data_IF_575616364352
#
_entry.id   IF_575616364352
#
_cell.length_a   1.000
_cell.length_b   1.000
_cell.length_c   1.000
_cell.angle_alpha   90.00
_cell.angle_beta   90.00
_cell.angle_gamma   90.00
#
_symmetry.space_group_name_H-M   'P 1'
#
loop_
_entity.id
_entity.type
_entity.pdbx_description
1 polymer ?
#
# COMPACT_ATOMS: atom_id res chain seq x y z
N UNK A 1 -50.29 -20.08 28.59
CA UNK A 1 -50.64 -19.08 28.00
C UNK A 1 -49.00 -18.77 27.31
N UNK A 2 -49.32 -17.95 25.98
CA UNK A 2 -48.13 -17.72 24.74
C UNK A 2 -47.85 -16.39 25.71
N UNK A 3 -46.34 -16.15 25.64
CA UNK A 3 -46.13 -15.37 26.95
C UNK A 3 -44.76 -14.40 25.69
N UNK A 4 -45.15 -13.93 24.79
CA UNK A 4 -44.35 -12.56 24.39
C UNK A 4 -42.79 -13.34 23.72
N UNK A 5 -42.38 -13.08 22.72
CA UNK A 5 -41.27 -12.58 21.58
C UNK A 5 -40.99 -11.22 21.78
N UNK A 6 -39.84 -11.00 23.10
CA UNK A 6 -39.47 -9.55 22.73
C UNK A 6 -38.92 -9.76 21.47
N UNK A 7 -38.96 -8.54 20.58
CA UNK A 7 -38.77 -8.15 19.56
C UNK A 7 -36.98 -7.91 19.35
N UNK A 8 -36.29 -8.58 18.79
CA UNK A 8 -34.70 -8.37 18.95
C UNK A 8 -35.12 -6.51 17.79
N UNK A 9 -35.20 -5.56 18.48
CA UNK A 9 -35.38 -4.29 17.93
C UNK A 9 -34.00 -4.07 16.89
N UNK A 10 -33.80 -4.03 15.73
CA UNK A 10 -32.93 -4.06 14.62
C UNK A 10 -31.71 -2.78 15.11
N UNK A 11 -30.92 -3.08 15.88
CA UNK A 11 -29.53 -2.47 15.75
C UNK A 11 -29.17 -3.37 14.53
N UNK A 12 -29.08 -2.50 13.25
CA UNK A 12 -28.22 -2.22 11.98
C UNK A 12 -26.82 -2.67 12.68
N UNK A 13 -26.60 -3.80 12.60
CA UNK A 13 -24.91 -4.74 13.68
C UNK A 13 -24.00 -3.06 13.25
N UNK A 14 -23.43 -2.53 13.55
CA UNK A 14 -22.45 -1.85 12.71
C UNK A 14 -21.41 -2.65 12.69
N UNK A 15 -20.59 -3.31 11.37
CA UNK A 15 -19.76 -3.90 10.97
C UNK A 15 -18.38 -2.60 11.26
N UNK A 16 -17.50 -3.19 12.50
CA UNK A 16 -16.71 -2.77 12.36
C UNK A 16 -15.54 -2.51 11.46
N UNK A 17 -14.85 -1.89 10.78
CA UNK A 17 -13.86 -1.51 9.59
C UNK A 17 -12.09 -1.49 10.71
N UNK A 18 -11.98 -1.31 11.85
CA UNK A 18 -11.16 -1.17 12.69
C UNK A 18 -9.92 -1.99 12.51
N UNK A 19 -9.73 -3.16 11.94
CA UNK A 19 -8.67 -3.88 11.76
C UNK A 19 -8.17 -3.69 10.02
N UNK A 20 -9.19 -3.35 8.99
CA UNK A 20 -8.67 -2.86 7.96
C UNK A 20 -8.31 -1.46 8.04
N UNK A 21 -8.76 -0.41 8.80
CA UNK A 21 -8.46 0.92 8.69
C UNK A 21 -6.76 0.98 9.48
N UNK A 22 -6.52 -0.13 10.60
CA UNK A 22 -4.98 -0.55 11.01
C UNK A 22 -3.96 -1.29 10.06
N UNK A 23 -4.93 -1.97 9.38
CA UNK A 23 -3.65 -2.44 8.11
C UNK A 23 -3.77 -1.60 7.05
N UNK A 24 -4.19 -0.47 6.31
CA UNK A 24 -4.19 0.22 5.84
C UNK A 24 -3.21 1.48 6.21
N UNK A 25 -3.41 1.77 7.31
CA UNK A 25 -2.45 2.47 8.06
C UNK A 25 -1.14 2.20 8.04
N UNK A 26 -0.57 0.74 7.95
CA UNK A 26 0.56 -0.37 7.84
C UNK A 26 1.01 0.11 6.55
N UNK A 27 0.30 -0.26 5.97
CA UNK A 27 0.23 0.26 4.26
C UNK A 27 0.68 1.20 3.86
N UNK A 28 0.12 2.53 4.53
CA UNK A 28 0.95 3.67 3.67
C UNK A 28 2.02 3.85 4.48
N UNK A 29 2.08 3.98 5.44
CA UNK A 29 3.46 3.83 6.18
C UNK A 29 4.96 2.81 5.06
N UNK A 30 4.39 1.73 4.34
CA UNK A 30 4.98 1.50 3.44
C UNK A 30 5.52 2.31 2.32
N UNK A 31 4.83 3.45 1.98
CA UNK A 31 5.09 4.24 1.18
C UNK A 31 6.80 4.62 1.35
N UNK A 32 7.01 4.96 2.39
CA UNK A 32 8.39 5.53 3.03
C UNK A 32 9.24 4.56 2.68
N UNK A 33 9.01 2.90 2.48
CA UNK A 33 9.66 2.57 2.02
C UNK A 33 10.11 2.46 0.67
N UNK A 34 9.36 2.12 -0.54
CA UNK A 34 9.04 2.69 -1.83
C UNK A 34 9.95 3.95 -1.85
N UNK A 35 9.68 5.13 -1.38
CA UNK A 35 10.72 6.62 -1.71
C UNK A 35 12.11 6.21 -0.90
N UNK A 36 12.63 5.81 0.02
CA UNK A 36 13.68 4.75 0.34
C UNK A 36 14.56 4.21 -0.66
N UNK A 37 13.77 3.15 -1.00
CA UNK A 37 14.30 2.64 -2.11
C UNK A 37 14.32 2.91 -3.48
N UNK A 38 13.65 3.63 -4.13
CA UNK A 38 13.96 4.75 -5.20
C UNK A 38 14.83 5.53 -5.26
N UNK A 39 15.20 6.43 -3.55
CA UNK A 39 16.62 7.38 -3.64
C UNK A 39 17.57 6.59 -3.83
N UNK A 40 17.76 5.46 -3.07
CA UNK A 40 18.53 4.46 -3.26
C UNK A 40 19.31 4.11 -4.27
N UNK A 41 18.05 3.72 -5.17
CA UNK A 41 17.73 2.99 -6.92
C UNK A 41 19.15 4.58 -7.72
N UNK A 42 18.50 5.27 -7.40
CA UNK A 42 18.78 6.70 -8.12
C UNK A 42 20.31 7.24 -7.62
N UNK A 43 20.67 7.10 -6.34
CA UNK A 43 21.83 7.06 -5.93
C UNK A 43 23.18 6.34 -6.52
N UNK A 44 22.97 4.60 -6.29
CA UNK A 44 23.74 4.32 -6.70
C UNK A 44 23.64 4.03 -8.53
N UNK A 45 22.70 4.43 -9.53
CA UNK A 45 22.21 4.51 -10.87
C UNK A 45 23.25 6.08 -10.99
N UNK A 46 23.35 6.86 -10.17
CA UNK A 46 24.61 8.06 -10.56
C UNK A 46 25.97 7.71 -10.22
N UNK A 47 26.21 6.61 -9.11
CA UNK A 47 27.72 6.74 -9.03
C UNK A 47 28.24 5.35 -9.86
N UNK A 48 26.76 4.28 -10.78
CA UNK A 48 27.74 3.54 -11.77
C UNK A 48 27.89 4.81 -13.24
N UNK A 49 27.48 5.66 -13.34
CA UNK A 49 26.97 6.87 -14.29
C UNK A 49 28.65 7.30 -14.06
N UNK A 50 28.96 7.79 -12.49
CA UNK A 50 30.05 8.52 -12.54
C UNK A 50 31.79 7.25 -12.31
N UNK A 51 31.74 6.40 -12.01
CA UNK A 51 32.47 5.44 -11.99
C UNK A 51 32.66 4.85 -13.31
N UNK A 52 31.74 4.95 -14.44
CA UNK A 52 31.80 4.24 -15.73
C UNK A 52 31.53 2.33 -15.80
N UNK A 53 30.83 2.30 -14.65
CA UNK A 53 31.00 0.75 -14.61
C UNK A 53 29.66 0.30 -14.70
N UNK A 54 30.27 -0.82 -15.85
CA UNK A 54 29.23 -1.73 -16.49
C UNK A 54 28.38 -2.48 -15.84
N UNK A 55 27.08 -2.69 -15.79
CA UNK A 55 26.12 -3.49 -14.85
C UNK A 55 25.62 -3.78 -15.75
N UNK A 56 25.26 -5.29 -15.50
CA UNK A 56 24.84 -6.53 -16.40
C UNK A 56 23.22 -6.03 -16.22
N UNK A 57 22.20 -6.09 -17.75
CA UNK A 57 20.85 -5.60 -17.74
C UNK A 57 20.17 -6.56 -16.31
N UNK A 58 20.47 -7.49 -16.00
CA UNK A 58 19.84 -7.82 -14.57
C UNK A 58 19.36 -7.37 -13.84
N UNK A 59 20.53 -6.28 -13.00
CA UNK A 59 20.62 -5.24 -12.17
C UNK A 59 20.22 -3.74 -12.70
N UNK A 60 19.62 -3.72 -13.98
CA UNK A 60 19.01 -2.59 -14.73
C UNK A 60 18.76 -1.41 -13.76
N UNK A 61 19.17 -0.61 -13.33
CA UNK A 61 18.68 0.58 -12.16
C UNK A 61 17.31 1.15 -12.87
N UNK A 62 17.33 1.47 -14.15
CA UNK A 62 16.37 1.80 -14.66
C UNK A 62 15.07 0.81 -14.45
N UNK A 63 15.41 -0.04 -14.79
CA UNK A 63 13.92 -1.63 -14.14
C UNK A 63 13.80 -0.91 -13.01
N UNK A 64 14.41 -1.20 -11.78
CA UNK A 64 14.52 -1.16 -10.61
C UNK A 64 13.74 0.59 -10.37
N UNK A 65 13.80 1.48 -10.83
CA UNK A 65 13.31 2.80 -11.07
C UNK A 65 11.69 2.57 -11.39
N UNK A 66 11.66 2.04 -12.49
CA UNK A 66 10.25 1.70 -13.16
C UNK A 66 9.11 0.70 -12.34
N UNK A 67 10.02 -0.45 -11.70
CA UNK A 67 9.61 -1.14 -10.42
C UNK A 67 9.11 -0.36 -9.24
N UNK A 68 9.73 0.54 -8.62
CA UNK A 68 9.16 1.05 -7.63
C UNK A 68 8.28 2.36 -7.66
N UNK A 69 8.05 3.06 -9.01
CA UNK A 69 7.17 3.72 -9.79
C UNK A 69 6.06 3.06 -9.84
N UNK A 70 5.87 1.99 -10.47
CA UNK A 70 4.62 1.17 -10.46
C UNK A 70 4.10 0.33 -9.40
N UNK A 71 5.05 0.54 -8.48
CA UNK A 71 4.95 -0.42 -6.66
C UNK A 71 3.97 0.79 -6.17
N UNK A 72 4.80 2.38 -5.82
CA UNK A 72 3.99 2.77 -4.99
C UNK A 72 2.47 3.12 -5.95
N UNK A 73 2.22 3.36 -7.45
CA UNK A 73 1.23 3.99 -7.88
C UNK A 73 0.50 2.74 -7.38
N UNK A 74 0.48 1.55 -7.28
CA UNK A 74 -0.07 0.28 -7.09
C UNK A 74 -0.88 0.02 -6.00
N UNK A 75 0.07 0.35 -4.82
CA UNK A 75 -0.33 0.66 -3.56
C UNK A 75 -1.02 2.02 -3.01
N UNK A 76 -0.86 3.11 -4.06
CA UNK A 76 -1.81 3.91 -3.34
C UNK A 76 -3.50 3.91 -4.39
N UNK A 77 -3.14 2.90 -5.35
CA UNK A 77 -4.61 2.68 -5.73
C UNK A 77 -5.12 1.38 -4.68
N UNK A 78 -4.66 0.76 -4.58
CA UNK A 78 -5.10 0.21 -3.45
C UNK A 78 -5.50 0.36 -2.24
N UNK A 79 -5.40 1.40 -1.89
CA UNK A 79 -5.54 1.89 -0.20
C UNK A 79 -6.68 3.05 -0.20
N UNK A 80 -6.93 4.01 -1.77
CA UNK A 80 -7.62 4.53 -2.31
C UNK A 80 -8.83 3.59 -2.46
N UNK A 81 -8.88 2.49 -3.14
CA UNK A 81 -10.15 1.32 -3.31
C UNK A 81 -10.31 1.04 -2.11
N UNK A 82 -9.93 0.70 -0.95
CA UNK A 82 -9.94 -0.50 0.44
C UNK A 82 -10.99 0.87 0.95
N UNK A 83 -10.28 1.96 1.43
CA UNK A 83 -11.15 3.15 1.90
C UNK A 83 -12.48 3.76 1.02
N UNK A 84 -12.50 3.57 -0.17
CA UNK A 84 -13.38 4.21 -0.64
C UNK A 84 -14.55 2.83 -0.59
N UNK A 85 -14.54 1.44 -0.23
CA UNK A 85 -15.42 0.77 -0.08
C UNK A 85 -15.74 0.84 0.76
N UNK A 86 -14.61 0.84 2.44
CA UNK A 86 -15.32 0.95 4.31
C UNK A 86 -16.25 2.18 4.81
N UNK A 87 -15.63 3.12 3.54
CA UNK A 87 -16.27 4.82 3.85
C UNK A 87 -18.03 4.86 3.21
N UNK A 88 -18.29 3.36 2.86
CA UNK A 88 -19.61 3.75 2.25
C UNK A 88 -20.59 3.17 3.13
#
# INVERSE_FOLDING_TARGET
>A
MPGRSSSSSGSTGFISFSGVESALSSLKTFQSCISSGMDTVSSVALDLVETQTEVSSEYSMDKAMVEFAIMDRDLNHYVKAVQSTINH
#
